data_IF_318883487156
#
_entry.id   IF_318883487156
#
_cell.length_a   1.000
_cell.length_b   1.000
_cell.length_c   1.000
_cell.angle_alpha   90.00
_cell.angle_beta   90.00
_cell.angle_gamma   90.00
#
_symmetry.space_group_name_H-M   'P 1'
#
loop_
_entity.id
_entity.type
_entity.pdbx_description
1 polymer ?
#
# COMPACT_ATOMS: atom_id res chain seq x y z
N UNK A 1 -22.79 -6.62 -14.70
CA UNK A 1 -21.12 -6.05 -14.02
C UNK A 1 -21.17 -4.89 -15.20
N UNK A 2 -20.28 -4.17 -14.75
CA UNK A 2 -19.94 -2.91 -15.92
C UNK A 2 -18.24 -2.63 -15.74
N UNK A 3 -17.90 -3.44 -16.45
CA UNK A 3 -16.22 -3.25 -16.54
C UNK A 3 -15.83 -2.06 -17.32
N UNK A 4 -14.38 -1.88 -17.25
CA UNK A 4 -13.88 -0.60 -18.36
C UNK A 4 -14.90 0.62 -17.69
N UNK A 5 -15.67 0.62 -16.69
CA UNK A 5 -16.59 1.93 -16.06
C UNK A 5 -16.09 2.75 -15.43
N UNK A 6 -15.31 4.09 -15.58
CA UNK A 6 -15.36 4.75 -14.23
C UNK A 6 -15.86 5.27 -13.82
N UNK A 7 -16.25 5.60 -12.55
CA UNK A 7 -17.21 6.58 -11.99
C UNK A 7 -16.33 7.72 -11.44
N UNK A 8 -16.89 8.95 -11.55
CA UNK A 8 -16.53 10.31 -11.51
C UNK A 8 -17.10 11.42 -10.84
N UNK A 9 -18.67 10.64 -10.10
CA UNK A 9 -19.19 10.99 -8.89
C UNK A 9 -20.04 10.05 -8.25
N UNK A 10 -20.21 10.28 -7.11
CA UNK A 10 -21.12 9.51 -6.06
C UNK A 10 -21.47 10.59 -5.30
N UNK A 11 -23.24 10.62 -5.43
CA UNK A 11 -24.37 11.38 -5.09
C UNK A 11 -25.17 10.18 -3.90
N UNK A 12 -25.91 10.53 -3.36
CA UNK A 12 -26.49 10.16 -2.35
C UNK A 12 -27.31 8.97 -2.66
N UNK A 13 -27.71 9.10 -4.08
CA UNK A 13 -29.01 8.27 -4.79
C UNK A 13 -28.08 7.54 -6.22
N UNK A 14 -27.03 8.39 -6.50
CA UNK A 14 -26.44 7.44 -7.61
C UNK A 14 -25.15 7.71 -7.99
N UNK A 15 -24.60 7.12 -8.60
CA UNK A 15 -23.34 7.32 -9.48
C UNK A 15 -23.05 7.93 -11.32
N UNK A 16 -22.46 8.83 -11.22
CA UNK A 16 -22.08 9.29 -12.63
C UNK A 16 -20.94 8.37 -12.81
N UNK A 17 -21.02 8.19 -14.34
CA UNK A 17 -19.51 7.28 -14.61
C UNK A 17 -19.50 8.04 -16.10
N UNK A 18 -17.92 8.29 -16.74
CA UNK A 18 -17.29 8.90 -17.46
C UNK A 18 -17.53 9.03 -18.45
N UNK A 19 -18.58 8.24 -18.82
CA UNK A 19 -19.13 7.95 -20.45
C UNK A 19 -20.26 8.74 -20.16
N UNK A 20 -20.85 9.41 -18.82
CA UNK A 20 -21.84 10.58 -18.76
C UNK A 20 -23.66 9.43 -18.33
N UNK A 21 -23.22 8.37 -18.32
CA UNK A 21 -24.60 7.51 -17.56
C UNK A 21 -24.44 8.18 -16.56
N UNK A 22 -25.85 8.07 -15.39
CA UNK A 22 -26.09 7.68 -14.41
C UNK A 22 -26.54 6.77 -13.99
N UNK A 23 -26.35 6.21 -12.67
CA UNK A 23 -26.62 4.69 -12.07
C UNK A 23 -27.53 5.11 -10.92
N UNK A 24 -28.69 4.73 -10.80
CA UNK A 24 -29.77 4.68 -9.64
C UNK A 24 -28.58 3.87 -8.59
N UNK A 25 -28.81 4.50 -7.21
CA UNK A 25 -28.15 3.30 -5.81
C UNK A 25 -28.49 3.99 -4.71
N UNK A 26 -29.49 3.38 -4.28
CA UNK A 26 -29.83 3.59 -2.35
C UNK A 26 -28.67 3.03 -1.94
N UNK A 27 -27.36 2.29 -2.17
CA UNK A 27 -26.33 2.06 -1.32
C UNK A 27 -25.33 2.19 -2.18
N UNK A 28 -24.04 2.72 -1.95
CA UNK A 28 -22.46 3.13 -2.78
C UNK A 28 -21.90 2.30 -1.92
N UNK A 29 -21.09 1.17 -1.93
CA UNK A 29 -19.87 0.79 -1.25
C UNK A 29 -19.11 1.03 -2.31
N UNK A 30 -17.93 1.83 -1.41
CA UNK A 30 -16.87 1.98 -2.50
C UNK A 30 -15.35 1.43 -2.16
N UNK A 31 -15.53 0.38 -2.81
CA UNK A 31 -13.78 -0.69 -2.24
C UNK A 31 -12.54 0.15 -3.68
N UNK A 32 -12.44 0.96 -4.51
CA UNK A 32 -11.78 1.51 -5.15
C UNK A 32 -10.75 2.62 -5.19
N UNK A 33 -9.56 2.02 -5.14
CA UNK A 33 -8.44 2.56 -4.46
C UNK A 33 -7.81 2.54 -3.21
N UNK A 34 -6.59 2.78 -2.57
CA UNK A 34 -6.17 3.00 -1.85
C UNK A 34 -5.38 4.47 -1.72
N UNK A 35 -5.10 5.22 -0.42
CA UNK A 35 -4.44 5.92 0.00
C UNK A 35 -3.85 5.89 0.99
N UNK A 36 -2.44 6.38 1.37
CA UNK A 36 -1.59 6.38 2.70
C UNK A 36 -2.53 7.64 3.50
N UNK A 37 -1.76 7.27 4.27
CA UNK A 37 -2.20 8.36 6.06
C UNK A 37 -1.52 9.86 5.72
N UNK A 38 -1.89 10.97 5.20
CA UNK A 38 -1.12 12.02 5.26
C UNK A 38 -0.02 12.42 6.15
N UNK A 39 0.32 11.93 6.85
CA UNK A 39 0.91 12.02 8.30
C UNK A 39 2.28 12.37 7.96
N UNK A 40 3.11 11.33 6.96
CA UNK A 40 4.30 11.22 6.52
C UNK A 40 4.53 12.71 5.39
N UNK A 41 3.45 12.87 4.62
CA UNK A 41 3.64 13.73 3.78
C UNK A 41 3.67 15.20 4.69
N UNK A 42 3.12 15.18 5.80
CA UNK A 42 3.15 16.94 6.67
C UNK A 42 4.70 16.76 7.40
N UNK A 43 5.64 16.10 6.94
CA UNK A 43 6.69 15.93 7.70
C UNK A 43 7.47 16.53 6.88
N UNK A 44 9.10 16.53 7.41
CA UNK A 44 10.41 16.39 6.26
C UNK A 44 10.65 15.58 5.56
N UNK A 45 10.04 13.84 6.12
CA UNK A 45 10.35 12.97 5.53
C UNK A 45 10.59 12.99 4.00
N UNK A 46 11.24 12.48 3.18
CA UNK A 46 11.29 11.97 2.31
C UNK A 46 10.02 10.86 1.94
N UNK A 47 8.73 11.27 0.54
CA UNK A 47 7.79 10.63 0.42
C UNK A 47 7.65 11.11 -1.09
N UNK A 48 7.12 9.24 -1.25
CA UNK A 48 6.57 9.37 -3.05
C UNK A 48 5.34 11.19 -3.26
N UNK A 49 5.16 10.61 -4.48
CA UNK A 49 4.28 11.95 -4.55
C UNK A 49 2.40 11.31 -4.56
N UNK A 50 2.67 9.93 -3.92
CA UNK A 50 1.63 9.21 -3.16
C UNK A 50 1.32 9.20 -1.92
N UNK A 51 2.48 9.68 -1.14
CA UNK A 51 2.39 9.70 0.11
C UNK A 51 3.03 8.44 0.89
N UNK A 52 4.17 7.51 0.25
CA UNK A 52 4.56 6.38 0.85
C UNK A 52 6.01 7.58 1.36
N UNK A 53 6.53 6.66 2.55
CA UNK A 53 7.76 6.97 2.97
C UNK A 53 8.77 6.55 2.06
N UNK A 54 9.50 7.27 1.50
CA UNK A 54 11.07 5.87 0.82
C UNK A 54 11.78 5.38 1.46
N UNK A 55 12.31 4.05 1.50
CA UNK A 55 13.03 3.63 2.34
C UNK A 55 13.60 2.58 1.50
N UNK A 56 15.47 2.69 2.57
CA UNK A 56 16.54 1.19 1.56
C UNK A 56 16.11 0.27 1.85
N UNK A 57 16.51 -0.92 1.41
CA UNK A 57 16.71 -2.20 1.93
C UNK A 57 16.46 -2.95 3.30
N UNK A 58 16.88 -2.05 4.20
CA UNK A 58 16.63 -2.02 5.88
C UNK A 58 15.19 -1.53 6.16
N UNK A 59 14.48 -1.19 5.05
CA UNK A 59 13.17 -0.55 5.62
C UNK A 59 13.50 0.75 5.90
N UNK A 60 15.03 1.50 5.91
CA UNK A 60 14.84 2.56 7.21
C UNK A 60 14.86 3.92 5.93
N UNK A 61 14.10 4.82 6.57
CA UNK A 61 13.76 5.85 5.68
C UNK A 61 15.43 6.61 5.14
N UNK A 62 15.15 7.50 3.73
CA UNK A 62 16.45 7.61 3.11
C UNK A 62 17.13 8.76 3.38
N UNK A 63 16.06 10.00 3.96
CA UNK A 63 15.80 11.22 4.72
C UNK A 63 16.01 11.04 6.13
N UNK A 64 15.72 10.12 6.72
CA UNK A 64 15.49 10.39 8.18
C UNK A 64 16.27 8.94 9.05
N UNK A 65 17.68 8.48 9.40
CA UNK A 65 18.36 7.58 9.79
C UNK A 65 17.57 6.91 11.54
N UNK A 66 16.72 7.61 12.22
CA UNK A 66 16.24 6.95 13.33
C UNK A 66 14.05 6.87 12.75
N UNK A 67 14.29 6.71 11.67
CA UNK A 67 12.60 6.36 11.06
C UNK A 67 13.15 5.50 10.03
N UNK A 68 11.86 4.18 10.79
CA UNK A 68 12.04 3.23 10.16
C UNK A 68 10.22 3.07 9.22
N UNK A 69 10.07 2.78 8.49
CA UNK A 69 8.55 2.91 7.34
C UNK A 69 8.08 1.14 6.98
N UNK A 70 7.18 0.36 7.11
CA UNK A 70 6.85 -1.09 6.64
C UNK A 70 5.17 -0.44 6.44
N UNK A 71 4.97 -1.58 5.86
CA UNK A 71 3.54 -2.00 5.01
C UNK A 71 3.81 -1.01 3.99
N UNK A 72 1.78 -0.64 4.07
CA UNK A 72 1.46 0.64 2.73
C UNK A 72 2.22 1.69 3.01
N UNK A 73 2.60 2.15 4.49
CA UNK A 73 2.91 3.54 4.67
C UNK A 73 4.50 3.39 3.82
N UNK A 74 4.72 2.63 3.29
CA UNK A 74 6.46 2.39 2.97
C UNK A 74 6.37 2.03 1.28
N UNK A 75 7.47 3.18 0.90
CA UNK A 75 7.72 2.56 -0.69
C UNK A 75 8.89 1.40 -0.91
N UNK A 76 8.40 0.46 -0.53
CA UNK A 76 9.42 -0.75 -0.51
C UNK A 76 9.58 -1.54 -2.16
N UNK A 77 10.80 -1.81 -2.35
CA UNK A 77 11.15 -2.00 -3.25
C UNK A 77 10.94 -3.89 -3.23
N UNK A 78 10.41 -4.18 -3.99
CA UNK A 78 10.29 -5.97 -4.15
C UNK A 78 11.09 -6.75 -5.45
N UNK A 79 11.01 -7.85 -6.02
CA UNK A 79 11.67 -8.56 -6.74
C UNK A 79 11.81 -7.44 -7.69
N UNK A 80 12.89 -7.37 -8.95
CA UNK A 80 12.45 -6.81 -10.11
C UNK A 80 12.74 -5.13 -10.28
N UNK A 81 13.64 -5.19 -8.70
CA UNK A 81 12.96 -3.17 -8.88
C UNK A 81 11.72 -2.81 -9.13
N UNK A 82 10.72 -3.39 -8.27
CA UNK A 82 9.32 -3.22 -8.77
C UNK A 82 9.17 -2.95 -7.17
N UNK A 83 8.22 -1.81 -6.92
CA UNK A 83 7.34 -1.50 -5.37
C UNK A 83 6.39 -2.51 -5.46
N UNK A 84 6.23 -3.27 -4.45
CA UNK A 84 5.67 -3.70 -3.31
C UNK A 84 4.29 -3.16 -3.65
N UNK A 85 3.52 -4.04 -3.88
CA UNK A 85 1.50 -3.79 -3.98
C UNK A 85 1.37 -3.47 -2.45
N UNK A 86 0.16 -2.40 -1.96
CA UNK A 86 0.00 -1.77 -1.02
C UNK A 86 -1.04 -3.08 -0.56
N UNK A 87 -0.87 -4.29 0.41
CA UNK A 87 -1.45 -5.43 0.91
C UNK A 87 -1.50 -5.69 2.11
N UNK A 88 -1.82 -5.81 3.29
CA UNK A 88 -1.68 -6.95 4.17
C UNK A 88 -0.95 -8.16 4.39
N UNK A 89 -0.46 -8.72 2.88
CA UNK A 89 0.56 -9.61 2.63
C UNK A 89 1.56 -9.24 3.01
N UNK A 90 2.23 -8.09 2.72
CA UNK A 90 3.60 -7.56 2.80
C UNK A 90 3.76 -6.86 4.10
N UNK A 91 2.69 -6.53 5.09
CA UNK A 91 3.09 -5.93 6.33
C UNK A 91 3.69 -6.61 7.02
N UNK A 92 3.67 -7.78 7.51
CA UNK A 92 4.23 -9.27 8.45
C UNK A 92 5.39 -9.15 8.02
N UNK A 93 6.04 -9.14 6.95
CA UNK A 93 7.56 -9.62 6.23
C UNK A 93 7.97 -8.06 5.87
N UNK A 94 7.66 -7.09 5.64
CA UNK A 94 8.76 -5.68 6.32
C UNK A 94 8.24 -5.25 7.91
N UNK A 95 8.04 -5.72 8.76
CA UNK A 95 8.28 -5.50 10.00
C UNK A 95 9.03 -6.60 10.59
N UNK A 96 8.92 -7.55 10.08
CA UNK A 96 10.30 -8.43 11.02
C UNK A 96 11.25 -7.87 10.30
N UNK A 97 11.60 -7.65 8.44
CA UNK A 97 12.79 -7.02 8.19
C UNK A 97 13.28 -5.36 8.92
N UNK A 98 12.23 -4.70 9.17
CA UNK A 98 12.31 -3.34 10.29
C UNK A 98 12.88 -3.81 11.52
N UNK A 99 12.38 -5.10 12.22
CA UNK A 99 12.56 -5.23 13.58
C UNK A 99 14.16 -5.74 13.56
N UNK A 100 14.56 -6.38 12.62
CA UNK A 100 15.79 -7.53 12.51
C UNK A 100 16.71 -6.47 12.33
N UNK A 101 16.53 -5.23 11.60
CA UNK A 101 17.57 -3.97 11.17
C UNK A 101 17.63 -3.30 12.20
N UNK A 102 16.50 -2.89 13.37
CA UNK A 102 16.81 -2.03 13.91
C UNK A 102 17.67 -2.71 15.05
N UNK A 103 17.53 -4.13 15.52
CA UNK A 103 18.03 -4.83 16.64
C UNK A 103 19.95 -4.92 16.17
N UNK A 104 20.20 -5.23 14.76
CA UNK A 104 21.17 -5.17 14.67
C UNK A 104 21.95 -3.84 14.51
N UNK A 105 21.48 -2.90 14.59
CA UNK A 105 21.67 -1.32 14.56
C UNK A 105 22.33 -1.06 15.94
N UNK A 106 20.85 -1.31 16.61
CA UNK A 106 21.39 -1.07 18.32
C UNK A 106 22.21 -2.18 19.00
N UNK A 107 22.33 -3.61 17.87
CA UNK A 107 23.42 -4.45 18.95
C UNK A 107 25.18 -4.33 18.51
N UNK A 108 25.40 -3.93 17.37
CA UNK A 108 26.10 -3.95 16.84
C UNK A 108 26.32 -5.13 15.84
N UNK A 109 25.48 -5.70 15.54
CA UNK A 109 25.52 -7.31 14.66
C UNK A 109 25.16 -6.78 13.27
N UNK A 110 25.31 -7.65 12.51
CA UNK A 110 24.78 -8.03 11.34
C UNK A 110 23.78 -7.36 10.09
N UNK A 111 23.32 -6.22 9.71
CA UNK A 111 22.52 -5.77 8.96
C UNK A 111 21.83 -6.83 8.14
N UNK A 112 20.30 -7.45 8.29
CA UNK A 112 20.02 -8.16 7.41
C UNK A 112 20.12 -7.54 5.75
N UNK A 113 20.61 -8.60 5.17
CA UNK A 113 20.63 -8.42 3.23
C UNK A 113 19.14 -8.99 2.48
N UNK A 114 17.93 -9.15 3.13
CA UNK A 114 16.80 -10.00 2.38
C UNK A 114 16.11 -9.13 2.06
N UNK A 115 15.78 -9.41 0.81
CA UNK A 115 14.47 -8.16 0.49
C UNK A 115 13.43 -9.19 0.47
N UNK A 116 12.08 -8.19 0.53
CA UNK A 116 10.81 -8.44 1.26
C UNK A 116 10.29 -9.18 0.15
N UNK A 117 9.88 -10.64 -0.45
CA UNK A 117 9.03 -11.26 -1.32
C UNK A 117 7.61 -11.57 -0.56
N UNK A 118 6.24 -11.15 -1.07
CA UNK A 118 5.12 -11.55 -1.02
C UNK A 118 5.18 -12.74 -2.00
N UNK A 119 4.48 -13.59 -1.04
CA UNK A 119 3.84 -15.01 -1.95
C UNK A 119 2.38 -14.56 -2.62
N UNK A 120 1.94 -15.78 -3.67
CA UNK A 120 0.96 -15.59 -3.88
C UNK A 120 -0.21 -14.92 -3.99
N UNK A 121 -1.23 -14.27 -4.58
CA UNK A 121 -2.54 -13.44 -3.92
C UNK A 121 -3.92 -15.15 -3.58
N UNK A 122 -4.73 -15.03 -3.16
CA UNK A 122 -5.60 -16.36 -2.99
C UNK A 122 -6.90 -15.48 -3.31
N UNK A 123 -7.59 -15.36 -4.09
CA UNK A 123 -9.19 -14.53 -4.15
C UNK A 123 -10.24 -16.18 -3.96
N UNK A 124 -11.39 -16.24 -3.58
CA UNK A 124 -12.57 -16.85 -3.40
C UNK A 124 -13.56 -16.06 -4.13
N UNK A 125 -14.16 -16.51 -4.94
CA UNK A 125 -15.43 -16.33 -5.66
C UNK A 125 -16.56 -16.93 -5.19
N UNK A 126 -17.72 -16.73 -4.36
CA UNK A 126 -18.86 -17.68 -4.18
C UNK A 126 -19.97 -17.37 -5.24
N UNK A 127 -19.87 -18.17 -6.53
CA UNK A 127 -20.95 -17.94 -7.10
C UNK A 127 -22.38 -18.36 -6.43
N UNK A 128 -23.35 -17.92 -5.77
CA UNK A 128 -24.67 -18.31 -5.73
C UNK A 128 -25.83 -18.22 -6.93
N UNK A 129 -25.82 -19.50 -7.47
CA UNK A 129 -26.66 -19.41 -8.85
C UNK A 129 -27.95 -19.51 -8.09
N UNK A 130 -28.67 -17.82 -8.79
CA UNK A 130 -30.09 -18.36 -8.61
C UNK A 130 -30.96 -19.15 -9.63
#
# INVERSE_FOLDING_TARGET
MHEHTAVTAVAADRVTTADGRTLPAAVTLWTAGFAVHPLAAATTLETTGTGQIVVDDTMRSVSHPDVYAIGDAALVMGPGDKPLRMSCASGVPTAWQAADSVAARLTGGKIPTRRCATSTSVSHWAARRA
#
